data_IF_294991626734
#
_entry.id   IF_294991626734
#
_cell.length_a   1.000
_cell.length_b   1.000
_cell.length_c   1.000
_cell.angle_alpha   90.00
_cell.angle_beta   90.00
_cell.angle_gamma   90.00
#
_symmetry.space_group_name_H-M   'P 1'
#
loop_
_entity.id
_entity.type
_entity.pdbx_description
1 polymer ?
#
# COMPACT_ATOMS: atom_id res chain seq x y z
N UNK A 1 2.57 -28.22 17.05
CA UNK A 1 3.09 -27.55 16.69
C UNK A 1 3.13 -26.02 17.14
N UNK A 2 4.45 -25.57 17.71
CA UNK A 2 4.32 -24.08 18.32
C UNK A 2 5.02 -23.43 16.99
N UNK A 3 4.80 -22.44 16.35
CA UNK A 3 5.39 -21.58 14.94
C UNK A 3 6.78 -21.29 15.77
N UNK A 4 7.62 -21.37 15.33
CA UNK A 4 9.62 -21.26 15.46
C UNK A 4 8.64 -19.76 15.31
N UNK A 5 9.34 -18.55 16.11
CA UNK A 5 9.47 -17.84 15.68
C UNK A 5 10.55 -16.88 14.53
N UNK A 6 9.71 -16.43 13.51
CA UNK A 6 10.53 -15.76 12.30
C UNK A 6 10.45 -14.44 12.00
N UNK A 7 11.59 -14.04 11.81
CA UNK A 7 11.62 -12.49 12.03
C UNK A 7 11.14 -11.83 10.43
N UNK A 8 11.17 -13.06 9.77
CA UNK A 8 10.77 -11.93 8.05
C UNK A 8 8.61 -11.98 8.39
N UNK A 9 8.63 -13.03 9.67
CA UNK A 9 7.06 -12.89 9.45
C UNK A 9 6.20 -12.03 10.50
N UNK A 10 7.40 -11.38 11.56
CA UNK A 10 7.45 -10.59 12.56
C UNK A 10 7.73 -8.96 11.52
N UNK A 11 8.21 -9.01 10.80
CA UNK A 11 9.04 -8.10 9.87
C UNK A 11 7.51 -7.53 8.75
N UNK A 12 7.24 -8.71 8.85
CA UNK A 12 6.12 -8.79 7.66
C UNK A 12 5.04 -7.77 8.03
N UNK A 13 4.66 -7.19 9.73
CA UNK A 13 3.82 -6.91 10.47
C UNK A 13 3.09 -5.36 10.06
N UNK A 14 4.16 -4.86 9.39
CA UNK A 14 4.75 -3.53 9.19
C UNK A 14 4.70 -3.12 7.71
N UNK A 15 4.54 -2.26 7.01
CA UNK A 15 5.31 -1.20 5.61
C UNK A 15 6.52 -1.04 5.70
N UNK A 16 7.07 -0.27 6.57
CA UNK A 16 8.45 -0.18 6.86
C UNK A 16 8.83 -0.36 8.48
N UNK A 17 9.54 0.27 9.14
CA UNK A 17 9.85 0.03 10.26
C UNK A 17 9.39 0.78 11.81
N UNK A 18 7.63 1.39 11.66
CA UNK A 18 6.84 1.54 12.21
C UNK A 18 5.91 0.59 12.36
N UNK A 19 5.63 0.16 13.71
CA UNK A 19 4.81 -0.81 13.66
C UNK A 19 3.43 -0.28 15.30
N UNK A 20 2.43 0.17 14.49
CA UNK A 20 1.29 0.52 15.09
C UNK A 20 0.51 -0.69 15.60
N UNK A 21 -0.02 -2.11 16.65
CA UNK A 21 -0.86 -2.17 16.27
C UNK A 21 -2.44 -2.08 16.40
N UNK A 22 -2.48 -0.90 16.65
CA UNK A 22 -3.63 -0.44 16.47
C UNK A 22 -4.01 -0.04 14.71
N UNK A 23 -3.15 0.29 14.09
CA UNK A 23 -3.10 0.10 12.68
C UNK A 23 -2.81 -0.89 11.66
N UNK A 24 -2.69 -2.19 12.37
CA UNK A 24 -2.63 -3.35 11.75
C UNK A 24 -4.00 -3.57 10.96
N UNK A 25 -4.33 -4.13 9.94
CA UNK A 25 -5.32 -4.48 9.30
C UNK A 25 -5.14 -4.53 7.70
N UNK A 26 -5.82 -4.83 6.76
CA UNK A 26 -6.03 -4.73 5.44
C UNK A 26 -6.00 -3.09 5.19
N UNK A 27 -4.89 -3.28 4.08
CA UNK A 27 -4.65 -2.35 2.84
C UNK A 27 -5.12 -2.24 1.89
N UNK A 28 -5.68 -1.54 1.21
CA UNK A 28 -6.42 -1.74 -0.27
C UNK A 28 -5.81 -0.60 -1.39
N UNK A 29 -5.44 -0.35 -2.58
CA UNK A 29 -4.62 0.27 -2.94
C UNK A 29 -5.37 -0.08 -4.58
N UNK A 30 -5.56 1.31 -5.03
CA UNK A 30 -6.22 1.14 -6.66
C UNK A 30 -5.03 1.96 -7.36
N UNK A 31 -4.86 1.68 -7.71
CA UNK A 31 -3.63 2.14 -8.95
C UNK A 31 -4.31 2.71 -10.15
N UNK A 32 -4.51 3.95 -10.79
CA UNK A 32 -5.21 4.38 -12.07
C UNK A 32 -4.49 3.68 -13.30
N UNK A 33 -5.08 3.38 -14.81
CA UNK A 33 -4.97 2.46 -15.75
C UNK A 33 -3.57 2.70 -15.87
N UNK A 34 -3.13 4.17 -15.95
CA UNK A 34 -1.63 4.78 -16.67
C UNK A 34 -0.93 4.30 -15.74
N UNK A 35 -1.09 4.04 -13.92
CA UNK A 35 0.36 3.26 -12.83
C UNK A 35 0.51 1.87 -12.93
N UNK A 36 -0.65 1.24 -13.15
CA UNK A 36 -1.24 -0.26 -13.38
C UNK A 36 0.22 -1.11 -13.67
N UNK A 37 0.32 -1.13 -14.71
CA UNK A 37 1.54 -1.97 -15.65
C UNK A 37 3.13 -1.52 -14.34
N UNK A 38 3.34 -0.10 -13.84
CA UNK A 38 4.41 0.06 -13.14
C UNK A 38 4.50 -0.58 -11.60
N UNK A 39 2.98 -0.64 -11.20
CA UNK A 39 2.29 -0.59 -10.17
C UNK A 39 2.74 -2.43 -9.50
N UNK A 40 2.22 -3.18 -10.77
CA UNK A 40 2.19 -4.53 -10.87
C UNK A 40 3.67 -4.45 -10.81
N UNK A 41 4.93 -4.18 -10.95
CA UNK A 41 6.42 -4.77 -10.88
C UNK A 41 7.09 -4.78 -9.18
N UNK A 42 6.03 -3.52 -8.56
CA UNK A 42 6.66 -3.61 -7.30
C UNK A 42 6.25 -5.09 -6.35
N UNK A 43 7.09 -5.18 -5.41
CA UNK A 43 6.95 -5.82 -4.43
C UNK A 43 6.59 -5.04 -2.98
N UNK A 44 5.36 -4.11 -2.80
CA UNK A 44 5.28 -3.36 -1.66
C UNK A 44 4.81 -4.59 -0.34
N UNK A 45 4.58 -5.50 -0.53
CA UNK A 45 4.51 -6.52 0.78
C UNK A 45 4.73 -7.49 0.51
N UNK A 46 5.42 -8.48 1.32
CA UNK A 46 5.20 -10.13 0.70
C UNK A 46 4.18 -10.92 0.47
N UNK A 47 3.31 -10.54 1.04
CA UNK A 47 2.07 -11.24 1.18
C UNK A 47 0.66 -10.42 0.22
N UNK A 48 1.34 -9.30 -0.52
CA UNK A 48 0.53 -8.33 -0.97
C UNK A 48 -0.34 -9.42 -3.09
N UNK A 49 -1.15 -8.85 -2.78
CA UNK A 49 -2.49 -9.83 -3.78
C UNK A 49 -2.46 -8.65 -5.01
N UNK A 50 -2.28 -8.84 -6.06
CA UNK A 50 -2.30 -7.95 -7.58
C UNK A 50 -3.85 -8.74 -8.01
N UNK A 51 -4.96 -7.36 -8.57
CA UNK A 51 -6.23 -8.07 -8.76
C UNK A 51 -6.15 -6.68 -10.01
N UNK A 52 -6.43 -7.51 -11.01
CA UNK A 52 -6.13 -6.29 -12.65
C UNK A 52 -7.66 -5.89 -12.33
N UNK A 53 -7.88 -4.93 -12.99
CA UNK A 53 -9.79 -4.66 -12.94
C UNK A 53 -9.79 -4.58 -14.40
N UNK A 54 -11.39 -4.69 -14.82
CA UNK A 54 -11.67 -4.77 -16.92
C UNK A 54 -11.37 -3.19 -16.86
N UNK A 55 -11.65 -2.09 -16.20
CA UNK A 55 -11.04 -0.34 -16.57
C UNK A 55 -9.39 -0.43 -16.61
N UNK A 56 -8.77 -1.15 -16.27
CA UNK A 56 -7.19 -1.29 -16.24
C UNK A 56 -6.87 -0.87 -15.36
N UNK A 57 -7.47 -0.40 -14.30
CA UNK A 57 -6.62 -0.38 -13.01
C UNK A 57 -6.32 -1.56 -12.64
N UNK A 58 -5.72 -1.17 -11.58
CA UNK A 58 -5.32 -2.12 -10.12
C UNK A 58 -5.31 -2.44 -8.58
N UNK A 59 -5.90 -3.31 -8.47
CA UNK A 59 -5.95 -2.89 -7.07
C UNK A 59 -4.87 -4.01 -6.35
N UNK A 60 -4.52 -3.39 -5.49
CA UNK A 60 -3.22 -4.19 -4.64
C UNK A 60 -3.75 -4.21 -3.52
N UNK A 61 -3.82 -5.51 -2.50
CA UNK A 61 -3.79 -6.15 -1.65
C UNK A 61 -2.67 -6.68 -0.75
N UNK A 62 -3.25 -6.17 0.60
CA UNK A 62 -2.06 -6.99 1.72
C UNK A 62 -2.50 -6.63 3.29
N UNK A 63 -1.97 -7.32 4.28
CA UNK A 63 -2.11 -6.95 5.45
C UNK A 63 -0.76 -6.51 6.60
N UNK A 64 -0.92 -5.01 6.96
CA UNK A 64 0.35 -4.22 7.22
C UNK A 64 0.11 -3.00 8.60
N UNK A 65 0.47 -2.43 9.53
CA UNK A 65 1.11 -1.65 10.08
C UNK A 65 1.64 -0.39 9.66
N UNK A 66 1.80 0.93 9.97
CA UNK A 66 2.38 2.05 9.89
C UNK A 66 2.21 2.91 8.52
N UNK A 67 0.87 3.27 8.89
CA UNK A 67 0.12 4.04 7.90
C UNK A 67 1.04 5.47 7.55
N UNK A 68 1.55 5.94 8.38
CA UNK A 68 2.84 7.39 8.07
C UNK A 68 3.98 6.96 6.81
N UNK A 69 4.38 5.84 6.87
CA UNK A 69 5.34 5.13 6.07
C UNK A 69 4.70 4.90 4.88
N UNK A 70 3.92 4.56 4.75
CA UNK A 70 2.16 4.37 3.49
C UNK A 70 2.44 5.14 3.06
N UNK A 71 1.76 6.43 3.27
CA UNK A 71 1.47 7.98 2.61
C UNK A 71 2.77 8.80 2.63
N UNK A 72 3.80 8.30 3.32
CA UNK A 72 5.35 8.58 2.54
C UNK A 72 5.32 7.79 1.19
N UNK A 73 5.41 7.19 1.22
CA UNK A 73 5.47 5.90 -0.25
C UNK A 73 4.56 6.25 -1.19
N UNK A 74 3.18 6.08 -0.64
CA UNK A 74 2.23 6.70 -1.80
C UNK A 74 2.70 8.42 -2.77
N UNK A 75 3.31 8.94 -1.52
CA UNK A 75 3.54 10.32 -2.51
C UNK A 75 4.38 10.41 -3.37
N UNK A 76 5.26 9.32 -3.57
CA UNK A 76 6.01 8.88 -5.31
C UNK A 76 5.08 8.64 -6.75
N UNK A 77 3.58 8.56 -6.00
CA UNK A 77 2.74 8.00 -7.67
C UNK A 77 1.55 8.84 -7.41
N UNK A 78 1.77 9.98 -6.84
CA UNK A 78 1.35 11.21 -7.45
C UNK A 78 -0.27 10.95 -6.63
N UNK A 79 -1.23 11.40 -7.95
CA UNK A 79 -2.06 10.87 -7.36
C UNK A 79 -3.38 10.02 -8.29
N UNK A 80 -2.08 9.35 -8.70
CA UNK A 80 -2.51 7.89 -9.36
C UNK A 80 -2.73 6.75 -8.62
N UNK A 81 -3.03 6.74 -7.27
CA UNK A 81 -3.59 5.52 -6.08
C UNK A 81 -3.97 6.09 -4.97
N UNK A 82 -5.21 5.53 -5.50
CA UNK A 82 -6.47 5.66 -4.26
C UNK A 82 -6.00 4.58 -3.28
N UNK A 83 -6.15 5.25 -1.56
CA UNK A 83 -6.45 4.44 -0.50
C UNK A 83 -7.60 3.65 -0.73
N UNK A 84 -7.94 2.62 -0.61
CA UNK A 84 -9.60 2.44 -0.43
C UNK A 84 -9.88 1.69 0.97
N UNK A 85 -8.77 1.16 1.37
CA UNK A 85 -9.16 1.04 3.08
C UNK A 85 -7.05 0.69 3.62
N UNK A 86 -7.07 1.15 4.74
CA UNK A 86 -7.98 1.22 5.89
C UNK A 86 -8.54 2.64 5.59
N UNK A 87 -9.27 3.22 6.36
CA UNK A 87 -10.20 4.38 6.55
C UNK A 87 -9.23 5.75 7.20
N UNK A 88 -8.52 5.21 7.97
CA UNK A 88 -7.51 6.39 8.63
C UNK A 88 -5.96 6.80 8.07
N UNK A 89 -5.65 5.57 6.91
CA UNK A 89 -5.19 5.83 5.95
C UNK A 89 -5.49 6.59 4.64
N UNK A 90 -6.63 6.53 4.46
CA UNK A 90 -7.57 7.10 3.69
C UNK A 90 -7.01 8.84 3.52
N UNK A 91 -7.86 8.77 4.89
CA UNK A 91 -8.31 10.04 5.57
C UNK A 91 -6.46 11.02 5.73
N UNK A 92 -5.71 10.35 5.89
CA UNK A 92 -4.19 10.69 6.04
C UNK A 92 -3.77 11.40 4.78
N UNK A 93 -3.83 10.80 3.73
CA UNK A 93 -3.70 11.25 2.86
C UNK A 93 -4.38 11.72 1.61
N UNK A 94 -5.89 11.85 2.25
CA UNK A 94 -7.05 13.18 1.65
C UNK A 94 -6.43 14.19 1.26
N UNK A 95 -6.51 14.62 0.07
CA UNK A 95 -6.43 16.09 -0.38
C UNK A 95 -4.62 16.58 -0.09
N UNK A 96 -3.88 15.47 -0.09
CA UNK A 96 -2.35 15.96 -0.01
C UNK A 96 -1.88 15.19 -1.06
N UNK A 97 -2.71 14.52 -1.86
CA UNK A 97 -1.86 13.80 -2.82
C UNK A 97 -1.08 14.88 -4.25
N UNK A 98 -0.27 14.43 -4.82
CA UNK A 98 0.76 15.36 -5.57
C UNK A 98 0.40 15.37 -7.10
N UNK A 99 -0.72 15.79 -7.07
CA UNK A 99 -1.80 16.23 -8.86
C UNK A 99 -0.34 16.26 -9.49
N UNK A 100 0.57 16.97 -9.58
CA UNK A 100 1.64 17.47 -10.20
C UNK A 100 2.93 16.40 -10.50
N UNK A 101 2.65 15.02 -10.15
CA UNK A 101 3.30 14.26 -9.62
C UNK A 101 2.93 13.05 -10.99
N UNK A 102 3.98 12.99 -12.13
CA UNK A 102 4.13 11.32 -12.70
C UNK A 102 3.52 10.47 -11.66
N UNK A 103 2.90 8.97 -12.59
CA UNK A 103 3.11 7.75 -11.82
C UNK A 103 4.48 7.42 -11.66
N UNK A 104 5.03 7.51 -10.34
CA UNK A 104 6.31 7.26 -10.09
C UNK A 104 7.65 7.88 -11.22
N UNK A 105 8.90 8.65 -10.72
CA UNK A 105 10.21 8.86 -12.05
C UNK A 105 10.31 7.55 -12.47
#
# INVERSE_FOLDING_TARGET
LTPEFSLESYAAQSFGVYQDPAQYGEVVWRFAPDAATRAAEFQFHPTQILEPQDDGSLIVRFNAAGWLEMAWHLYQWGDKVEVLAPMGLREMVAGYQRSDFAALP
#
